data_IF_355295078707
#
_entry.id   IF_355295078707
#
_cell.length_a   1.000
_cell.length_b   1.000
_cell.length_c   1.000
_cell.angle_alpha   90.00
_cell.angle_beta   90.00
_cell.angle_gamma   90.00
#
_symmetry.space_group_name_H-M   'P 1'
#
loop_
_entity.id
_entity.type
_entity.pdbx_description
1 polymer ?
#
# COMPACT_ATOMS: atom_id res chain seq x y z
N UNK A 1 -27.01 -16.67 -9.46
CA UNK A 1 -26.52 -15.37 -9.39
C UNK A 1 -25.57 -14.70 -10.46
N UNK A 2 -25.96 -14.39 -11.15
CA UNK A 2 -24.44 -13.70 -12.05
C UNK A 2 -23.48 -13.81 -11.65
N UNK A 3 -22.32 -13.92 -11.98
CA UNK A 3 -20.82 -13.28 -11.55
C UNK A 3 -21.03 -11.76 -11.71
N UNK A 4 -20.62 -11.31 -10.24
CA UNK A 4 -20.42 -9.57 -10.28
C UNK A 4 -19.23 -9.14 -11.79
N UNK A 5 -19.25 -8.37 -11.41
CA UNK A 5 -17.93 -7.87 -12.51
C UNK A 5 -17.05 -7.09 -11.78
N UNK A 6 -17.06 -6.94 -10.04
CA UNK A 6 -16.39 -6.39 -9.13
C UNK A 6 -16.36 -6.98 -7.94
N UNK A 7 -15.45 -7.44 -7.35
CA UNK A 7 -15.56 -8.04 -5.78
C UNK A 7 -14.33 -7.22 -4.47
N UNK A 8 -14.98 -6.27 -4.20
CA UNK A 8 -14.03 -5.26 -3.18
C UNK A 8 -14.06 -6.04 -2.06
N UNK A 9 -12.99 -6.16 -1.24
CA UNK A 9 -12.22 -7.33 -0.33
C UNK A 9 -11.74 -6.21 0.91
N UNK A 10 -12.41 -5.80 2.29
CA UNK A 10 -12.46 -5.19 3.16
C UNK A 10 -12.20 -6.21 4.45
N UNK A 11 -10.88 -6.10 4.88
CA UNK A 11 -10.05 -6.57 5.87
C UNK A 11 -10.73 -5.37 6.95
N UNK A 12 -11.65 -6.52 8.38
CA UNK A 12 -12.52 -6.02 9.13
C UNK A 12 -11.71 -5.68 10.62
N UNK A 13 -10.69 -4.76 11.33
CA UNK A 13 -10.47 -5.27 12.58
C UNK A 13 -10.59 -3.61 13.57
N UNK A 14 -11.32 -3.73 14.26
CA UNK A 14 -11.70 -3.03 15.16
C UNK A 14 -12.28 -1.48 14.38
N UNK A 15 -13.17 -1.78 13.85
CA UNK A 15 -13.70 -0.63 12.98
C UNK A 15 -14.89 -0.20 12.86
N UNK A 16 -15.61 -0.40 14.31
CA UNK A 16 -17.08 -0.13 14.46
C UNK A 16 -17.37 1.60 14.25
N UNK A 17 -16.09 2.16 14.26
CA UNK A 17 -16.49 3.91 14.20
C UNK A 17 -16.86 3.65 12.27
N UNK A 18 -15.37 3.30 11.62
CA UNK A 18 -15.37 3.08 10.33
C UNK A 18 -16.15 2.74 9.70
N UNK A 19 -16.38 1.44 9.59
CA UNK A 19 -16.79 0.47 9.15
C UNK A 19 -18.33 0.72 7.76
N UNK A 20 -19.43 1.48 8.80
CA UNK A 20 -20.43 1.85 8.32
C UNK A 20 -20.64 2.86 7.15
N UNK A 21 -19.32 3.66 6.90
CA UNK A 21 -19.40 4.33 6.01
C UNK A 21 -18.15 3.75 4.97
N UNK A 22 -17.39 2.97 4.78
CA UNK A 22 -16.84 2.21 4.37
C UNK A 22 -17.64 1.38 3.51
N UNK A 23 -18.17 0.75 4.22
CA UNK A 23 -19.74 -0.14 3.48
C UNK A 23 -20.49 0.24 2.36
N UNK A 24 -21.33 1.21 3.10
CA UNK A 24 -22.08 2.34 2.29
C UNK A 24 -21.57 2.88 1.44
N UNK A 25 -20.30 3.54 1.17
CA UNK A 25 -18.95 4.42 0.06
C UNK A 25 -19.22 2.81 -1.23
N UNK A 26 -19.34 1.03 -0.72
CA UNK A 26 -19.00 0.32 -1.92
C UNK A 26 -20.34 0.15 -2.40
N UNK A 27 -21.57 0.32 -1.47
CA UNK A 27 -22.86 -0.74 -1.67
C UNK A 27 -23.91 0.66 -2.63
N UNK A 28 -23.15 1.87 -2.54
CA UNK A 28 -23.50 2.92 -3.41
C UNK A 28 -23.16 3.26 -5.10
N UNK A 29 -22.39 1.85 -5.25
CA UNK A 29 -21.75 2.02 -6.33
C UNK A 29 -22.71 1.45 -7.59
N UNK A 30 -22.60 2.43 -8.46
CA UNK A 30 -23.32 1.64 -9.89
C UNK A 30 -22.87 0.79 -10.67
N UNK A 31 -22.92 0.08 -10.77
CA UNK A 31 -21.88 -0.87 -12.19
C UNK A 31 -22.79 -1.38 -12.83
N UNK A 32 -22.44 -1.43 -14.05
CA UNK A 32 -23.13 -2.73 -14.97
C UNK A 32 -22.11 -4.17 -14.72
N UNK A 33 -23.43 -5.01 -14.76
CA UNK A 33 -22.44 -6.46 -14.35
C UNK A 33 -22.13 -6.18 -12.63
N UNK A 34 -23.10 -5.45 -11.77
CA UNK A 34 -22.82 -5.87 -10.54
C UNK A 34 -21.45 -5.97 -9.59
N UNK A 35 -21.16 -5.57 -8.56
CA UNK A 35 -20.66 -5.93 -7.65
C UNK A 35 -20.81 -7.16 -6.39
N UNK A 36 -19.30 -7.28 -5.89
CA UNK A 36 -19.92 -7.86 -4.22
C UNK A 36 -18.47 -7.32 -3.68
N UNK A 37 -19.32 -7.21 -2.48
CA UNK A 37 -18.30 -6.89 -1.00
C UNK A 37 -18.10 -8.13 -0.27
N UNK A 38 -17.13 -8.29 -0.09
CA UNK A 38 -16.62 -9.29 1.18
C UNK A 38 -16.03 -8.78 2.07
N UNK A 39 -16.61 -8.90 3.35
CA UNK A 39 -16.00 -8.34 4.33
C UNK A 39 -15.11 -9.61 5.49
N UNK A 40 -13.78 -9.25 5.72
CA UNK A 40 -13.44 -10.29 6.26
C UNK A 40 -13.19 -9.92 7.69
N UNK A 41 -13.91 -10.43 8.42
CA UNK A 41 -13.93 -10.01 10.04
C UNK A 41 -12.54 -10.90 10.99
N UNK A 42 -11.74 -10.36 11.02
CA UNK A 42 -10.32 -10.44 11.45
C UNK A 42 -10.22 -10.67 13.23
N UNK A 43 -11.58 -11.46 13.67
CA UNK A 43 -12.03 -11.64 15.19
C UNK A 43 -11.56 -10.50 15.76
N UNK A 44 -12.38 -9.07 15.45
CA UNK A 44 -12.42 -7.88 15.96
C UNK A 44 -13.24 -7.82 17.86
N UNK A 45 -12.74 -7.53 18.33
CA UNK A 45 -13.20 -7.18 19.92
C UNK A 45 -14.25 -6.55 19.75
N UNK A 46 -14.15 -5.90 19.14
CA UNK A 46 -16.13 -4.49 19.76
C UNK A 46 -16.67 -4.98 18.18
N UNK A 47 -17.82 -4.21 18.14
CA UNK A 47 -18.92 -4.56 17.32
C UNK A 47 -18.68 -4.67 15.73
N UNK A 48 -17.58 -4.82 15.34
CA UNK A 48 -17.34 -4.52 13.54
C UNK A 48 -18.21 -6.27 12.93
N UNK A 49 -17.80 -7.30 13.77
CA UNK A 49 -18.43 -8.76 13.63
C UNK A 49 -19.81 -8.50 13.35
N UNK A 50 -20.61 -7.83 14.30
CA UNK A 50 -22.43 -7.41 14.42
C UNK A 50 -22.61 -6.75 13.23
N UNK A 51 -21.93 -5.76 13.14
CA UNK A 51 -22.16 -5.03 11.19
C UNK A 51 -22.37 -5.35 10.55
N UNK A 52 -21.12 -6.36 10.32
CA UNK A 52 -20.87 -7.28 9.02
C UNK A 52 -21.66 -7.52 8.75
N UNK A 53 -22.55 -8.78 9.74
CA UNK A 53 -23.72 -9.41 10.17
C UNK A 53 -24.74 -8.47 9.54
N UNK A 54 -25.22 -7.59 9.97
CA UNK A 54 -26.16 -6.92 9.90
C UNK A 54 -26.45 -6.24 8.56
N UNK A 55 -25.19 -6.09 7.62
CA UNK A 55 -25.24 -5.64 6.32
C UNK A 55 -25.43 -6.43 5.77
N UNK A 56 -24.59 -7.83 6.03
CA UNK A 56 -25.05 -9.09 4.95
C UNK A 56 -26.85 -9.90 4.84
N UNK A 57 -27.16 -9.40 6.51
CA UNK A 57 -28.86 -9.54 6.57
C UNK A 57 -29.17 -8.74 5.73
N UNK A 58 -29.16 -7.64 4.92
CA UNK A 58 -29.98 -6.64 4.04
C UNK A 58 -29.72 -6.93 2.73
N UNK A 59 -28.51 -6.65 2.51
CA UNK A 59 -28.10 -7.07 1.59
C UNK A 59 -27.31 -8.22 0.67
N UNK A 60 -27.91 -8.71 -0.24
CA UNK A 60 -27.26 -10.03 -0.70
C UNK A 60 -26.17 -9.85 -1.65
N UNK A 61 -25.56 -8.35 -1.83
CA UNK A 61 -24.30 -8.62 -2.31
C UNK A 61 -22.84 -8.71 -1.22
N UNK A 62 -23.47 -8.39 -0.04
CA UNK A 62 -22.41 -8.55 0.81
C UNK A 62 -22.40 -10.17 1.38
N UNK A 63 -21.12 -10.27 1.45
CA UNK A 63 -20.74 -11.60 1.99
C UNK A 63 -19.80 -11.37 3.20
N UNK A 64 -19.77 -12.08 4.48
CA UNK A 64 -19.10 -12.27 5.30
C UNK A 64 -18.06 -13.35 5.70
N UNK A 65 -17.06 -13.11 6.23
CA UNK A 65 -15.88 -14.42 6.27
C UNK A 65 -15.60 -13.73 7.55
N UNK A 66 -15.90 -14.44 8.79
CA UNK A 66 -15.29 -14.49 9.81
C UNK A 66 -14.03 -15.66 10.27
N UNK A 67 -13.01 -15.11 10.86
CA UNK A 67 -11.14 -15.60 10.92
C UNK A 67 -11.65 -16.16 11.85
N UNK A 68 -10.83 -17.63 12.42
CA UNK A 68 -10.20 -17.59 13.15
C UNK A 68 -8.75 -17.18 13.84
N UNK A 69 -7.68 -16.87 13.29
CA UNK A 69 -6.67 -16.19 13.20
C UNK A 69 -6.25 -14.96 12.77
N UNK A 70 -5.82 -14.17 13.74
CA UNK A 70 -4.93 -12.43 13.26
C UNK A 70 -4.19 -12.48 12.16
N UNK A 71 -4.57 -11.26 11.55
CA UNK A 71 -3.92 -10.73 10.64
C UNK A 71 -4.12 -10.09 9.36
N UNK A 72 -3.73 -8.98 9.28
CA UNK A 72 -4.68 -8.03 7.78
C UNK A 72 -4.05 -9.10 6.65
N UNK A 73 -2.66 -9.32 6.52
CA UNK A 73 -2.37 -10.15 5.52
C UNK A 73 -3.79 -11.33 4.88
N UNK A 74 -3.71 -12.55 6.38
CA UNK A 74 -4.84 -13.46 6.43
C UNK A 74 -6.23 -12.89 5.86
N UNK A 75 -6.39 -11.94 6.38
CA UNK A 75 -7.68 -11.21 6.03
C UNK A 75 -7.93 -10.65 4.64
N UNK A 76 -7.35 -10.50 4.11
CA UNK A 76 -7.29 -10.13 2.69
C UNK A 76 -6.65 -11.29 1.86
N UNK A 77 -6.14 -12.42 2.39
CA UNK A 77 -6.01 -13.80 1.80
C UNK A 77 -7.26 -14.73 1.94
N UNK A 78 -7.99 -14.46 3.10
CA UNK A 78 -9.13 -15.07 2.26
C UNK A 78 -10.33 -14.78 1.62
N UNK A 79 -10.68 -13.53 1.50
CA UNK A 79 -11.09 -12.54 1.02
C UNK A 79 -10.66 -12.70 -0.67
N UNK A 80 -9.35 -13.02 -1.16
CA UNK A 80 -8.53 -13.37 -2.55
C UNK A 80 -9.41 -15.03 -3.00
N UNK A 81 -9.43 -15.61 -1.86
CA UNK A 81 -10.56 -17.06 -2.32
C UNK A 81 -11.44 -17.02 -2.50
N UNK A 82 -12.33 -15.75 -1.97
CA UNK A 82 -13.41 -15.91 -1.81
C UNK A 82 -13.96 -15.38 -2.92
N UNK A 83 -13.40 -14.55 -3.67
CA UNK A 83 -13.25 -13.92 -4.66
C UNK A 83 -14.01 -14.27 -6.25
N UNK A 84 -15.38 -14.09 -6.73
CA UNK A 84 -15.51 -14.72 -8.31
C UNK A 84 -15.59 -13.72 -9.12
N UNK A 85 -15.43 -12.33 -8.63
CA UNK A 85 -15.75 -11.38 -10.05
C UNK A 85 -14.52 -11.41 -10.82
N UNK A 86 -14.66 -10.85 -11.93
CA UNK A 86 -13.78 -10.97 -13.16
C UNK A 86 -12.57 -9.73 -12.31
N UNK A 87 -12.45 -8.57 -12.00
CA UNK A 87 -11.99 -7.58 -11.27
C UNK A 87 -11.90 -7.97 -9.32
N UNK A 88 -10.68 -7.27 -8.86
CA UNK A 88 -10.93 -7.26 -7.26
C UNK A 88 -10.10 -5.74 -7.22
N UNK A 89 -10.87 -5.03 -5.88
CA UNK A 89 -10.60 -3.84 -5.30
C UNK A 89 -10.44 -4.25 -4.22
N UNK A 90 -9.31 -4.12 -3.09
CA UNK A 90 -8.93 -3.64 -1.66
C UNK A 90 -9.57 -2.32 -1.31
N UNK A 91 -10.09 -2.29 -0.21
CA UNK A 91 -10.36 -1.20 0.89
C UNK A 91 -9.87 -1.47 2.32
N UNK A 92 -9.80 -0.83 2.68
CA UNK A 92 -9.29 -0.57 4.10
C UNK A 92 -10.44 -0.45 5.03
N UNK A 93 -10.93 -0.84 6.02
CA UNK A 93 -12.50 -0.37 6.94
C UNK A 93 -12.18 0.78 7.19
N UNK A 94 -11.22 1.50 7.38
CA UNK A 94 -11.26 2.71 7.98
C UNK A 94 -11.45 3.95 6.56
N UNK A 95 -11.40 3.45 5.13
CA UNK A 95 -11.46 4.17 4.32
C UNK A 95 -12.60 4.39 3.29
N UNK A 96 -13.00 5.16 2.29
CA UNK A 96 -14.29 5.14 1.30
C UNK A 96 -13.74 5.52 0.16
N UNK A 97 -14.77 4.88 -1.10
CA UNK A 97 -14.85 4.70 -2.03
C UNK A 97 -15.23 6.30 -2.56
N UNK A 98 -14.79 7.48 -3.18
CA UNK A 98 -15.43 7.96 -4.31
C UNK A 98 -17.22 7.59 -4.68
N UNK A 99 -18.40 8.55 -4.71
CA UNK A 99 -19.14 8.42 -5.63
C UNK A 99 -18.93 7.89 -7.13
N UNK A 100 -19.52 7.09 -7.53
CA UNK A 100 -18.68 6.77 -9.18
C UNK A 100 -17.24 6.36 -9.61
N UNK A 101 -16.41 5.76 -8.27
CA UNK A 101 -15.01 5.40 -8.45
C UNK A 101 -14.64 4.31 -9.15
N UNK A 102 -15.83 3.24 -9.12
CA UNK A 102 -15.58 1.83 -9.49
C UNK A 102 -16.02 1.26 -11.03
N UNK A 103 -17.06 2.00 -11.49
CA UNK A 103 -17.51 2.71 -12.81
C UNK A 103 -16.38 4.11 -13.42
N UNK A 104 -16.13 4.65 -12.77
CA UNK A 104 -14.39 5.48 -13.74
C UNK A 104 -13.34 4.44 -14.26
N UNK A 105 -13.00 3.18 -13.00
CA UNK A 105 -11.58 2.58 -13.20
C UNK A 105 -12.13 1.48 -13.62
N UNK A 106 -13.67 0.90 -14.36
CA UNK A 106 -14.13 0.17 -15.12
C UNK A 106 -14.37 0.63 -16.61
N UNK A 107 -14.64 1.73 -16.78
CA UNK A 107 -14.62 2.60 -18.07
C UNK A 107 -13.20 2.74 -18.52
N UNK A 108 -12.21 3.07 -17.27
CA UNK A 108 -10.74 3.19 -17.83
C UNK A 108 -10.00 1.97 -18.28
N UNK A 109 -10.46 0.44 -17.72
CA UNK A 109 -10.20 -1.02 -18.13
C UNK A 109 -10.93 -0.75 -19.16
N UNK A 110 -11.58 -1.20 -19.93
CA UNK A 110 -12.48 -1.38 -20.55
C UNK A 110 -11.67 -0.54 -22.45
N UNK A 111 -11.19 1.11 -21.89
CA UNK A 111 -10.35 1.33 -22.99
C UNK A 111 -9.19 1.08 -23.20
N UNK A 112 -8.42 0.82 -21.95
CA UNK A 112 -7.30 0.10 -21.99
C UNK A 112 -7.08 -1.32 -21.70
N UNK A 113 -7.71 -2.43 -22.28
CA UNK A 113 -7.42 -4.06 -21.38
C UNK A 113 -6.29 -4.55 -21.23
N UNK A 114 -5.38 -4.08 -22.25
CA UNK A 114 -4.09 -4.59 -21.35
C UNK A 114 -2.80 -3.93 -20.18
N UNK A 115 -3.83 -2.74 -19.89
CA UNK A 115 -3.38 -1.42 -19.04
C UNK A 115 -4.11 -2.02 -17.36
N UNK A 116 -2.54 -2.09 -16.25
CA UNK A 116 -2.99 -1.73 -14.97
C UNK A 116 -3.62 -0.43 -14.75
N UNK A 117 -4.55 -0.32 -14.27
CA UNK A 117 -5.67 0.31 -13.88
C UNK A 117 -5.47 0.99 -12.53
N UNK A 118 -4.54 2.29 -12.23
CA UNK A 118 -4.50 2.92 -10.93
C UNK A 118 -5.05 4.53 -10.68
N UNK A 119 -5.23 5.01 -10.15
CA UNK A 119 -5.70 5.78 -9.36
C UNK A 119 -5.22 6.81 -8.24
N UNK A 120 -5.20 7.51 -8.18
CA UNK A 120 -5.06 8.43 -6.52
C UNK A 120 -6.14 8.59 -5.65
N UNK A 121 -5.75 9.03 -4.56
CA UNK A 121 -6.38 9.40 -3.05
C UNK A 121 -6.63 10.82 -2.71
N UNK A 122 -7.80 10.82 -1.73
CA UNK A 122 -7.51 12.34 -1.28
C UNK A 122 -7.76 11.87 0.58
N UNK A 123 -7.14 12.89 1.04
CA UNK A 123 -7.34 12.56 2.55
C UNK A 123 -8.58 13.60 3.06
N UNK A 124 -9.19 14.82 1.91
CA UNK A 124 -10.22 15.36 2.04
C UNK A 124 -11.96 14.48 2.50
N UNK A 125 -12.70 14.41 3.45
CA UNK A 125 -13.42 14.00 3.73
C UNK A 125 -14.72 14.31 3.03
N UNK A 126 -14.62 15.78 2.90
CA UNK A 126 -15.90 16.42 2.23
C UNK A 126 -15.41 16.58 0.76
N UNK A 127 -14.46 15.93 -0.39
CA UNK A 127 -13.99 16.30 -1.89
C UNK A 127 -15.37 16.20 -2.67
N UNK A 128 -15.86 17.32 -2.89
CA UNK A 128 -17.06 16.77 -4.12
C UNK A 128 -16.23 17.12 -5.42
N UNK A 129 -15.25 17.03 -5.92
CA UNK A 129 -14.91 17.24 -7.00
C UNK A 129 -15.60 15.74 -8.10
N UNK A 130 -15.89 16.31 -9.02
CA UNK A 130 -16.53 14.92 -9.79
C UNK A 130 -15.38 14.25 -10.02
N UNK A 131 -15.82 12.90 -10.23
CA UNK A 131 -14.92 11.85 -10.02
C UNK A 131 -15.22 11.84 -11.96
N UNK A 132 -14.11 11.89 -12.76
CA UNK A 132 -13.94 11.48 -14.02
C UNK A 132 -12.95 9.99 -14.78
N UNK A 133 -13.26 10.18 -15.82
CA UNK A 133 -12.54 8.95 -16.86
C UNK A 133 -11.17 9.36 -16.96
N UNK A 134 -10.80 10.81 -17.12
CA UNK A 134 -9.56 11.44 -17.65
C UNK A 134 -8.85 10.38 -16.79
N UNK A 135 -7.55 10.09 -17.96
CA UNK A 135 -6.62 8.99 -17.50
C UNK A 135 -5.30 9.63 -18.30
N UNK A 136 -4.13 9.35 -17.87
CA UNK A 136 -2.72 9.27 -18.91
C UNK A 136 -2.19 7.81 -18.70
N UNK A 137 -1.55 7.46 -20.00
CA UNK A 137 -0.78 6.56 -19.97
C UNK A 137 0.21 6.46 -19.10
N UNK A 138 0.98 5.27 -18.66
CA UNK A 138 2.25 5.11 -18.31
C UNK A 138 3.02 3.90 -18.51
N UNK A 139 4.39 3.97 -18.80
CA UNK A 139 4.91 2.88 -19.11
C UNK A 139 5.56 2.04 -17.98
N UNK A 140 6.25 0.76 -18.30
CA UNK A 140 6.41 -0.18 -17.28
C UNK A 140 7.76 0.41 -16.68
N UNK A 141 8.76 1.41 -17.55
CA UNK A 141 9.62 1.92 -16.88
C UNK A 141 9.11 3.09 -15.72
N UNK A 142 8.47 3.64 -15.97
CA UNK A 142 7.50 4.84 -14.83
C UNK A 142 7.35 4.02 -13.56
N UNK A 143 7.81 3.10 -13.15
CA UNK A 143 7.32 2.17 -12.01
C UNK A 143 8.00 3.06 -11.14
N UNK A 144 9.69 3.42 -10.77
CA UNK A 144 10.16 4.04 -9.73
C UNK A 144 9.32 5.36 -8.96
N UNK A 145 8.58 5.97 -10.36
CA UNK A 145 8.26 7.24 -10.50
C UNK A 145 6.48 7.33 -9.90
N UNK A 146 6.17 6.24 -10.54
CA UNK A 146 4.30 5.92 -9.65
C UNK A 146 4.93 5.49 -8.20
N UNK A 147 6.28 4.51 -7.59
CA UNK A 147 5.97 4.25 -6.54
C UNK A 147 6.15 5.81 -5.47
N UNK A 148 6.84 6.59 -5.99
CA UNK A 148 6.76 7.70 -5.55
C UNK A 148 6.04 8.75 -5.06
N UNK A 149 5.07 8.37 -6.37
CA UNK A 149 3.54 9.31 -6.27
C UNK A 149 2.94 8.59 -5.13
N UNK A 150 3.19 7.38 -4.34
CA UNK A 150 2.01 6.69 -3.92
C UNK A 150 0.90 5.79 -4.57
N UNK A 151 1.27 5.59 -5.91
CA UNK A 151 0.59 4.85 -6.61
C UNK A 151 0.78 3.18 -6.62
N UNK A 152 1.88 2.74 -6.10
CA UNK A 152 2.42 1.09 -6.29
C UNK A 152 2.58 0.47 -4.81
N UNK A 153 2.86 1.75 -3.93
CA UNK A 153 2.63 0.89 -2.24
C UNK A 153 1.87 0.42 -1.78
N UNK A 154 0.94 0.88 -1.60
CA UNK A 154 -0.77 0.37 -1.34
C UNK A 154 -1.21 -0.45 -2.27
N UNK A 155 -2.71 -1.52 -1.65
CA UNK A 155 -3.12 -2.27 -2.62
C UNK A 155 -4.53 -1.98 -3.16
N UNK A 156 -5.08 -0.63 -2.35
CA UNK A 156 -6.17 -0.14 -2.26
C UNK A 156 -6.43 0.44 -3.27
N UNK A 157 -5.40 1.28 -3.99
CA UNK A 157 -5.43 2.09 -5.19
C UNK A 157 -5.56 1.62 -6.36
N UNK A 158 -5.99 0.12 -6.84
CA UNK A 158 -5.71 -0.28 -8.02
C UNK A 158 -7.16 -1.63 -8.21
N UNK A 159 -6.87 -1.97 -10.16
CA UNK A 159 -7.69 -2.38 -10.40
C UNK A 159 -7.30 -3.73 -10.92
N UNK A 160 -7.17 -4.63 -9.64
CA UNK A 160 -6.36 -6.27 -10.39
C UNK A 160 -7.33 -6.96 -11.07
N UNK A 161 -7.27 -7.57 -11.70
CA UNK A 161 -7.45 -9.37 -13.12
C UNK A 161 -7.38 -10.19 -11.59
N UNK A 162 -8.51 -10.69 -11.29
CA UNK A 162 -8.50 -12.21 -9.99
C UNK A 162 -7.85 -13.25 -11.14
N UNK A 163 -7.88 -13.34 -12.51
CA UNK A 163 -7.06 -14.11 -12.79
C UNK A 163 -5.52 -14.49 -12.63
N UNK A 164 -4.94 -13.33 -12.26
CA UNK A 164 -3.42 -13.17 -11.68
C UNK A 164 -3.74 -12.90 -9.75
N UNK A 165 -4.12 -11.92 -9.27
CA UNK A 165 -4.76 -11.79 -7.86
C UNK A 165 -4.34 -12.88 -7.52
N UNK A 166 -4.98 -14.19 -7.64
CA UNK A 166 -5.84 -14.97 -6.78
C UNK A 166 -4.67 -15.94 -7.15
N UNK A 167 -3.53 -16.27 -7.91
CA UNK A 167 -2.34 -16.99 -8.19
C UNK A 167 -1.31 -16.15 -6.94
N UNK A 168 -1.51 -15.22 -5.84
CA UNK A 168 -0.53 -14.65 -5.12
C UNK A 168 -1.50 -15.17 -3.86
N UNK A 169 -0.52 -14.60 -2.63
CA UNK A 169 -0.90 -14.28 -1.47
C UNK A 169 0.08 -12.97 -0.45
N UNK A 170 -1.00 -12.15 0.51
CA UNK A 170 0.11 -11.88 1.06
C UNK A 170 0.42 -12.08 2.01
N UNK A 171 1.78 -12.16 2.42
CA UNK A 171 2.90 -13.11 2.72
C UNK A 171 2.60 -12.75 4.56
N UNK A 172 2.23 -13.49 5.16
CA UNK A 172 1.56 -13.26 6.61
C UNK A 172 3.26 -13.31 7.89
N UNK A 173 4.07 -13.13 7.02
CA UNK A 173 5.34 -13.60 7.98
C UNK A 173 6.18 -11.92 7.76
N UNK A 174 5.21 -10.80 6.92
CA UNK A 174 5.67 -9.47 7.35
C UNK A 174 4.85 -9.01 8.11
N UNK A 175 5.48 -8.07 9.27
CA UNK A 175 4.53 -7.42 9.86
C UNK A 175 3.86 -6.02 9.56
N UNK A 176 4.86 -5.26 8.32
CA UNK A 176 4.82 -4.33 7.42
C UNK A 176 5.34 -4.52 6.47
N UNK A 177 5.03 -3.91 5.42
CA UNK A 177 4.93 -3.80 3.94
C UNK A 177 4.74 -4.76 3.05
N UNK A 178 3.59 -5.59 3.65
CA UNK A 178 3.22 -6.73 2.68
C UNK A 178 1.94 -6.46 1.91
N UNK A 179 2.09 -5.24 1.58
CA UNK A 179 1.19 -4.47 0.62
C UNK A 179 1.99 -4.45 -0.41
N UNK A 180 2.96 -3.83 -0.27
CA UNK A 180 4.31 -3.75 -1.34
C UNK A 180 4.68 -4.56 -2.21
N UNK A 181 5.11 -5.94 -1.25
CA UNK A 181 5.31 -7.15 -1.70
C UNK A 181 4.45 -7.80 -3.02
N UNK A 182 2.63 -8.06 -2.31
CA UNK A 182 1.88 -8.20 -3.04
C UNK A 182 2.14 -7.82 -4.43
N UNK A 183 1.99 -6.18 -4.33
CA UNK A 183 1.87 -5.49 -5.47
C UNK A 183 2.80 -5.96 -6.42
N UNK A 184 4.20 -5.75 -6.36
CA UNK A 184 5.61 -6.24 -6.25
C UNK A 184 5.00 -7.46 -7.28
N UNK A 185 4.84 -8.60 -6.65
CA UNK A 185 4.37 -9.99 -7.24
C UNK A 185 3.85 -10.01 -8.44
N UNK A 186 2.47 -9.17 -8.20
CA UNK A 186 1.53 -9.02 -9.14
C UNK A 186 1.72 -8.22 -10.21
N UNK A 187 3.27 -7.10 -10.27
CA UNK A 187 3.57 -7.05 -11.36
C UNK A 187 4.16 -7.82 -12.24
N UNK A 188 5.38 -8.54 -11.31
CA UNK A 188 6.08 -9.65 -11.48
C UNK A 188 5.31 -10.58 -12.25
N UNK A 189 3.93 -11.07 -12.36
CA UNK A 189 3.10 -12.12 -12.81
C UNK A 189 2.84 -11.26 -13.84
N UNK A 190 2.25 -10.58 -13.97
CA UNK A 190 1.31 -9.81 -14.58
C UNK A 190 2.60 -9.36 -16.17
N UNK A 191 3.90 -8.73 -15.78
CA UNK A 191 4.70 -8.86 -16.99
C UNK A 191 5.52 -10.33 -17.58
N UNK A 192 5.12 -11.42 -16.83
CA UNK A 192 5.05 -12.71 -17.79
C UNK A 192 4.11 -13.44 -18.48
N UNK A 193 2.94 -12.65 -17.57
CA UNK A 193 1.45 -13.39 -18.46
C UNK A 193 1.27 -12.34 -19.76
N UNK A 194 1.71 -11.01 -19.63
CA UNK A 194 1.33 -9.93 -20.70
C UNK A 194 2.63 -9.01 -20.77
N UNK A 195 3.81 -9.01 -21.36
CA UNK A 195 4.55 -8.43 -21.25
C UNK A 195 4.85 -7.17 -21.61
N UNK A 196 3.84 -6.57 -22.96
CA UNK A 196 3.58 -5.18 -23.37
C UNK A 196 2.42 -4.42 -22.24
N UNK A 197 2.24 -5.19 -20.78
CA UNK A 197 1.62 -4.21 -20.16
C UNK A 197 1.97 -2.63 -19.96
N UNK A 198 1.18 -2.18 -19.91
CA UNK A 198 1.14 -0.69 -19.49
C UNK A 198 0.47 -0.17 -18.06
N UNK A 199 0.83 1.18 -17.61
CA UNK A 199 -0.31 1.74 -16.65
C UNK A 199 -1.07 2.80 -17.36
N UNK A 200 -2.80 2.79 -16.60
CA UNK A 200 -3.29 3.93 -17.16
C UNK A 200 -3.54 4.26 -15.50
N UNK A 201 -3.34 5.63 -15.13
CA UNK A 201 -3.18 6.01 -13.97
C UNK A 201 -4.74 7.23 -14.25
N UNK A 202 -5.86 6.98 -13.51
CA UNK A 202 -6.94 7.85 -13.06
C UNK A 202 -6.39 9.51 -12.58
N UNK A 203 -6.37 10.20 -13.58
CA UNK A 203 -6.40 11.58 -12.28
C UNK A 203 -7.17 12.02 -11.82
N UNK A 204 -8.34 11.54 -11.24
CA UNK A 204 -9.12 11.68 -10.50
C UNK A 204 -8.75 10.48 -9.01
N UNK A 205 -9.11 11.37 -7.88
CA UNK A 205 -8.92 10.59 -6.41
C UNK A 205 -10.19 9.68 -6.30
N UNK A 206 -10.18 8.18 -6.59
CA UNK A 206 -11.45 7.47 -6.41
C UNK A 206 -11.94 6.80 -4.64
N UNK A 207 -10.87 7.22 -3.89
CA UNK A 207 -10.39 6.86 -2.64
C UNK A 207 -10.55 8.13 -1.64
N UNK A 208 -11.25 7.46 -0.42
CA UNK A 208 -10.57 8.76 0.81
C UNK A 208 -9.92 7.91 1.82
N UNK A 209 -8.80 8.18 1.89
CA UNK A 209 -7.91 7.66 2.95
C UNK A 209 -7.88 8.23 3.97
N UNK A 210 -7.95 7.81 5.32
CA UNK A 210 -8.37 8.33 6.98
C UNK A 210 -7.65 8.44 7.26
N UNK A 211 -6.75 9.39 7.64
CA UNK A 211 -5.59 9.69 8.24
C UNK A 211 -5.84 9.94 9.68
N UNK A 212 -7.33 10.16 10.16
CA UNK A 212 -7.40 10.89 11.67
C UNK A 212 -7.82 10.02 12.54
N UNK A 213 -7.10 8.98 12.57
CA UNK A 213 -6.81 7.42 13.77
C UNK A 213 -5.67 7.03 13.91
N UNK A 214 -5.47 7.40 15.20
CA UNK A 214 -4.26 7.22 16.21
C UNK A 214 -3.75 5.70 16.54
N UNK A 215 -2.76 5.42 16.57
CA UNK A 215 -2.74 3.86 16.76
C UNK A 215 -2.77 2.53 15.62
N UNK A 216 -2.96 2.97 14.24
CA UNK A 216 -2.91 2.30 13.12
C UNK A 216 -1.31 1.70 13.11
N UNK A 217 -1.19 0.66 12.42
CA UNK A 217 -0.54 -0.09 12.07
C UNK A 217 0.65 0.61 11.65
N UNK A 218 0.97 1.35 11.11
CA UNK A 218 2.06 2.42 10.66
C UNK A 218 1.99 3.67 11.17
N UNK A 219 1.62 3.71 12.69
CA UNK A 219 2.48 4.44 13.26
C UNK A 219 2.91 3.74 14.81
N UNK A 220 2.70 2.56 14.92
CA UNK A 220 3.16 2.05 15.91
C UNK A 220 4.79 1.93 15.53
N UNK A 221 5.53 2.02 16.61
CA UNK A 221 6.94 1.02 16.98
C UNK A 221 7.36 -0.65 16.26
N UNK A 222 7.89 -0.59 14.79
CA UNK A 222 8.10 -1.70 14.91
C UNK A 222 9.48 -1.80 15.11
N UNK A 223 10.31 -3.01 15.81
CA UNK A 223 11.55 -3.16 16.28
C UNK A 223 12.32 -3.86 15.05
N UNK A 224 12.08 -4.13 14.33
CA UNK A 224 12.57 -5.20 12.99
C UNK A 224 12.19 -4.29 11.92
N UNK A 225 12.21 -2.77 11.83
CA UNK A 225 11.94 -1.96 10.89
C UNK A 225 12.92 -1.44 9.83
N UNK A 226 14.49 -1.65 10.52
CA UNK A 226 15.52 -1.91 9.58
C UNK A 226 15.72 -2.85 8.76
N UNK A 227 15.46 -4.00 9.27
CA UNK A 227 15.60 -5.36 9.01
C UNK A 227 14.82 -5.46 7.73
N UNK A 228 13.11 -5.16 7.75
CA UNK A 228 12.43 -5.51 6.65
C UNK A 228 12.63 -4.67 5.48
N UNK A 229 12.55 -3.57 6.18
CA UNK A 229 12.57 -2.45 4.56
C UNK A 229 14.10 -2.97 3.61
N UNK A 230 14.76 -3.17 4.20
CA UNK A 230 16.10 -3.31 3.16
C UNK A 230 15.77 -4.37 1.86
N UNK A 231 14.14 -5.63 2.55
CA UNK A 231 14.26 -6.52 1.40
C UNK A 231 13.03 -6.38 0.35
N UNK A 232 12.22 -5.44 1.00
CA UNK A 232 11.29 -4.62 0.37
C UNK A 232 11.58 -3.61 -0.66
N UNK A 233 13.09 -2.66 -0.06
CA UNK A 233 13.53 -1.84 -1.39
C UNK A 233 14.51 -2.60 -2.28
N UNK A 234 14.81 -3.84 -1.72
CA UNK A 234 15.79 -5.32 -2.61
C UNK A 234 14.92 -5.70 -4.01
N UNK A 235 12.94 -5.68 -3.38
CA UNK A 235 12.70 -6.45 -4.21
C UNK A 235 12.10 -5.14 -5.53
N UNK A 236 11.85 -3.79 -4.68
CA UNK A 236 11.21 -2.87 -5.51
C UNK A 236 12.67 -2.30 -6.69
N UNK A 237 13.91 -2.22 -6.35
CA UNK A 237 14.28 -2.32 -7.33
C UNK A 237 15.09 -2.74 -8.42
N UNK A 238 15.10 -4.52 -8.22
CA UNK A 238 15.10 -5.42 -8.65
C UNK A 238 14.31 -5.19 -10.04
N UNK A 239 12.64 -4.95 -9.70
CA UNK A 239 11.19 -4.91 -10.33
C UNK A 239 11.98 -3.37 -11.23
N UNK A 240 12.36 -2.84 -10.67
CA UNK A 240 13.00 -1.14 -11.50
C UNK A 240 13.71 -1.24 -12.35
N UNK A 241 14.74 -2.16 -12.27
CA UNK A 241 15.80 -3.10 -12.92
C UNK A 241 15.03 -3.52 -14.45
N UNK A 242 13.82 -4.93 -13.80
CA UNK A 242 13.31 -5.54 -14.50
C UNK A 242 12.32 -4.21 -15.93
N UNK A 243 11.57 -3.53 -14.84
CA UNK A 243 11.14 -2.53 -15.72
C UNK A 243 11.85 -1.52 -16.93
N UNK A 244 13.03 -1.33 -16.78
CA UNK A 244 14.15 -0.40 -17.69
C UNK A 244 14.02 0.64 -17.19
N UNK A 245 13.22 0.68 -15.43
CA UNK A 245 13.81 2.38 -15.17
C UNK A 245 14.80 3.59 -15.27
N UNK A 246 14.47 4.50 -15.66
CA UNK A 246 15.57 5.71 -16.34
C UNK A 246 16.13 5.76 -15.13
N UNK A 247 18.10 6.09 -15.19
CA UNK A 247 18.91 6.32 -13.94
C UNK A 247 18.05 7.98 -13.19
N UNK A 248 17.68 8.77 -14.29
CA UNK A 248 17.24 10.32 -13.22
C UNK A 248 15.97 9.48 -12.39
N UNK A 249 15.10 8.87 -12.92
CA UNK A 249 13.67 8.51 -11.72
C UNK A 249 14.27 7.82 -10.82
N UNK A 250 15.27 6.95 -10.72
CA UNK A 250 15.81 6.35 -9.63
C UNK A 250 16.71 7.03 -8.19
N UNK A 251 17.56 8.48 -9.18
CA UNK A 251 17.85 9.20 -7.86
C UNK A 251 16.90 9.83 -6.70
N UNK A 252 15.57 10.20 -7.23
CA UNK A 252 14.30 10.20 -6.48
C UNK A 252 14.10 9.23 -5.32
N UNK A 253 14.16 8.13 -5.48
CA UNK A 253 13.94 6.57 -5.22
C UNK A 253 14.75 6.48 -3.88
N UNK A 254 16.10 6.19 -4.44
CA UNK A 254 17.26 6.03 -3.55
C UNK A 254 17.83 6.74 -2.61
N UNK A 255 16.83 8.14 -2.38
CA UNK A 255 16.78 9.70 -1.60
C UNK A 255 15.82 8.93 -0.74
N UNK A 256 14.33 8.71 -1.21
CA UNK A 256 13.24 8.12 -0.54
C UNK A 256 13.60 7.28 0.44
N UNK A 257 14.58 5.87 -0.15
CA UNK A 257 14.87 4.81 0.71
C UNK A 257 15.75 5.10 1.74
N UNK A 258 16.69 5.87 1.42
CA UNK A 258 17.87 6.27 2.34
C UNK A 258 17.14 7.09 3.70
N UNK A 259 15.69 7.92 3.35
CA UNK A 259 15.15 8.55 4.32
C UNK A 259 14.40 7.82 5.26
N UNK A 260 14.30 6.58 4.37
CA UNK A 260 13.27 5.89 5.28
C UNK A 260 14.18 5.06 6.24
N UNK A 261 15.34 4.60 6.16
CA UNK A 261 15.88 3.68 7.05
C UNK A 261 16.52 4.77 7.64
N UNK A 262 16.72 5.91 7.48
CA UNK A 262 17.43 6.93 8.44
C UNK A 262 15.95 7.50 9.59
N UNK A 263 15.07 7.58 9.23
CA UNK A 263 13.90 7.87 9.91
C UNK A 263 13.56 6.70 10.92
N UNK A 264 13.78 5.60 10.08
CA UNK A 264 13.69 4.03 11.42
C UNK A 264 14.90 4.20 12.34
N UNK A 265 16.51 4.31 11.85
CA UNK A 265 17.03 3.88 12.52
C UNK A 265 17.34 4.69 14.67
N UNK A 266 16.52 6.36 13.76
CA UNK A 266 16.11 7.94 14.60
C UNK A 266 15.26 7.77 15.48
N UNK A 267 14.19 6.21 14.66
CA UNK A 267 13.04 5.56 15.88
C UNK A 267 13.18 4.84 16.43
N UNK A 268 14.25 4.17 16.44
CA UNK A 268 15.26 3.10 17.02
C UNK A 268 15.16 4.09 19.25
N UNK A 269 16.04 4.88 18.28
CA UNK A 269 16.80 5.90 19.34
C UNK A 269 15.33 6.74 20.21
N UNK A 270 14.39 7.29 19.77
CA UNK A 270 13.18 7.88 20.44
C UNK A 270 12.04 6.36 21.29
N UNK A 271 11.43 5.53 20.21
CA UNK A 271 10.61 4.63 20.68
C UNK A 271 11.32 3.30 21.14
N UNK A 272 12.14 2.46 21.05
CA UNK A 272 12.40 0.99 21.38
C UNK A 272 12.84 1.22 22.51
N UNK A 273 11.99 0.08 23.86
CA UNK A 273 11.62 -0.25 24.82
C UNK A 273 12.74 -0.13 25.78
N UNK A 274 14.10 -0.27 25.00
CA UNK A 274 15.65 -0.56 25.80
C UNK A 274 15.88 0.53 26.41
N UNK A 275 17.29 -0.06 27.61
CA UNK A 275 18.00 1.32 27.43
C UNK A 275 18.47 2.35 26.71
N UNK A 276 19.06 3.04 26.77
CA UNK A 276 19.51 4.38 25.69
C UNK A 276 20.65 3.68 25.36
N UNK A 277 21.96 3.20 25.72
CA UNK A 277 22.61 2.83 25.50
C UNK A 277 22.16 1.21 24.59
N UNK A 278 21.38 0.33 24.33
CA UNK A 278 21.10 -0.11 23.68
C UNK A 278 20.23 -0.02 22.76
N UNK A 279 19.86 1.09 23.00
CA UNK A 279 19.28 1.77 21.67
C UNK A 279 19.93 2.44 20.88
N UNK A 280 21.08 2.97 21.39
CA UNK A 280 22.52 3.38 20.38
C UNK A 280 22.79 2.28 19.89
N UNK A 281 23.20 1.11 20.43
CA UNK A 281 23.78 0.24 19.76
C UNK A 281 23.05 -0.59 18.52
N UNK A 282 21.56 -0.62 18.93
CA UNK A 282 20.70 -0.85 17.66
C UNK A 282 20.81 -0.11 16.55
N UNK A 283 20.99 1.25 17.05
CA UNK A 283 20.81 2.23 15.71
C UNK A 283 22.02 2.04 15.11
N UNK A 284 23.17 1.84 15.46
CA UNK A 284 24.23 1.84 14.92
C UNK A 284 23.99 0.25 13.54
N UNK A 285 23.75 -0.54 14.71
CA UNK A 285 23.97 -1.85 13.44
C UNK A 285 22.60 -1.80 12.26
N UNK A 286 22.00 -0.85 12.03
CA UNK A 286 20.76 -0.77 11.86
C UNK A 286 21.56 0.40 10.35
N UNK A 287 22.56 1.31 10.98
CA UNK A 287 23.14 2.01 10.04
C UNK A 287 24.40 1.86 9.59
N UNK A 288 24.62 0.32 9.62
CA UNK A 288 25.81 -0.77 9.21
C UNK A 288 25.65 -1.52 8.76
N UNK A 289 24.24 -2.03 7.80
CA UNK A 289 23.75 -2.84 7.43
C UNK A 289 24.22 -3.09 6.11
N UNK A 290 24.68 -4.07 5.37
CA UNK A 290 25.55 -4.26 3.97
C UNK A 290 24.60 -3.23 3.07
N UNK A 291 22.97 -3.64 3.03
CA UNK A 291 22.25 -2.94 2.19
C UNK A 291 22.75 -1.27 2.17
N UNK A 292 22.01 -0.58 3.45
CA UNK A 292 22.66 0.91 3.49
C UNK A 292 23.97 1.11 2.55
N UNK A 293 25.23 0.22 3.25
CA UNK A 293 26.20 0.53 2.44
C UNK A 293 26.42 0.37 1.32
N UNK A 294 25.64 -0.60 0.74
CA UNK A 294 25.40 -0.44 -0.86
C UNK A 294 24.99 0.91 -1.34
N UNK A 295 23.24 0.92 -0.79
CA UNK A 295 22.65 2.14 -1.13
C UNK A 295 23.58 3.51 -1.22
N UNK A 296 24.18 4.13 -0.28
CA UNK A 296 25.36 4.69 0.23
C UNK A 296 26.33 5.01 -1.14
N UNK A 297 27.02 3.90 -1.79
CA UNK A 297 27.93 3.94 -2.34
C UNK A 297 27.23 4.56 -3.96
N UNK A 298 26.26 3.52 -3.76
CA UNK A 298 25.36 3.75 -5.61
C UNK A 298 25.52 4.87 -5.57
N UNK A 299 24.46 5.51 -4.30
CA UNK A 299 24.37 7.48 -4.36
C UNK A 299 25.56 8.03 -4.56
N UNK A 300 26.46 7.71 -4.15
CA UNK A 300 27.70 8.69 -4.25
C UNK A 300 28.42 8.60 -5.91
N UNK A 301 28.33 7.55 -6.76
CA UNK A 301 28.61 6.97 -8.02
C UNK A 301 27.61 7.83 -8.91
N UNK A 302 26.59 8.03 -8.52
CA UNK A 302 25.07 9.02 -9.36
C UNK A 302 25.11 10.10 -8.66
N UNK A 303 26.19 10.99 -7.70
CA UNK A 303 26.45 12.07 -6.96
C UNK A 303 24.79 12.58 -6.98
N UNK A 304 24.07 11.74 -6.25
CA UNK A 304 22.56 11.74 -5.57
C UNK A 304 22.85 11.51 -4.03
N UNK A 305 22.40 12.89 -3.53
CA UNK A 305 22.38 13.15 -2.30
C UNK A 305 21.68 14.09 -1.16
N UNK A 306 21.23 13.50 -0.21
CA UNK A 306 20.08 13.85 0.41
C UNK A 306 20.50 14.37 2.24
N UNK A 307 19.69 15.20 2.84
CA UNK A 307 20.40 15.63 4.00
C UNK A 307 20.91 14.39 5.20
N UNK A 308 20.40 13.30 4.84
CA UNK A 308 20.62 11.98 5.52
C UNK A 308 21.90 11.01 5.03
N UNK A 309 22.62 11.12 3.85
CA UNK A 309 23.32 10.97 3.23
C UNK A 309 24.74 10.69 4.19
N UNK A 310 25.14 12.43 4.63
CA UNK A 310 26.36 12.25 5.75
C UNK A 310 26.40 11.61 6.79
N UNK A 311 25.52 11.75 7.61
CA UNK A 311 25.09 10.92 9.22
C UNK A 311 24.75 9.87 8.69
N UNK A 312 24.29 9.65 7.88
CA UNK A 312 24.58 7.58 7.31
C UNK A 312 25.83 7.05 7.26
N UNK A 313 26.21 7.72 6.01
CA UNK A 313 27.74 7.75 6.02
C UNK A 313 29.00 7.40 6.95
N UNK A 314 28.23 8.37 7.90
CA UNK A 314 29.58 8.84 8.73
C UNK A 314 29.10 7.48 10.16
N UNK A 315 27.72 7.24 10.37
CA UNK A 315 27.08 6.22 11.23
C UNK A 315 26.79 7.50 12.66
N UNK A 316 26.68 8.43 12.67
CA UNK A 316 26.64 10.09 13.55
C UNK A 316 25.21 9.77 13.54
N UNK A 317 24.74 9.26 15.15
CA UNK A 317 23.66 9.37 15.81
C UNK A 317 23.41 10.80 16.40
N UNK A 318 24.17 11.30 16.63
CA UNK A 318 23.98 12.88 16.90
C UNK A 318 23.26 13.76 15.89
N UNK A 319 24.01 13.45 14.27
CA UNK A 319 23.35 14.31 13.14
C UNK A 319 22.25 13.94 13.03
N UNK A 320 22.04 12.44 12.68
CA UNK A 320 21.16 11.95 12.44
C UNK A 320 19.67 12.10 13.51
N UNK A 321 19.85 12.14 14.56
CA UNK A 321 18.80 12.80 15.45
C UNK A 321 18.26 14.00 15.74
N UNK A 322 19.16 15.30 15.21
CA UNK A 322 18.96 16.55 14.86
C UNK A 322 18.17 17.18 13.70
N UNK A 323 18.69 16.34 12.39
CA UNK A 323 18.46 16.02 11.24
C UNK A 323 16.60 15.62 11.15
N UNK A 324 16.31 14.39 12.00
CA UNK A 324 15.10 13.41 12.59
C UNK A 324 13.59 14.68 13.02
N UNK A 325 15.02 15.47 13.87
CA UNK A 325 13.62 16.07 15.07
C UNK A 325 12.98 17.17 13.92
N UNK A 326 14.34 17.65 13.02
CA UNK A 326 14.33 19.19 12.22
C UNK A 326 12.65 18.99 11.32
N UNK A 327 13.18 17.78 10.67
CA UNK A 327 11.86 17.04 10.13
C UNK A 327 10.95 17.29 10.60
N UNK A 328 10.32 16.65 11.63
CA UNK A 328 9.14 16.89 12.39
C UNK A 328 8.56 17.68 12.75
N UNK A 329 9.21 18.68 13.00
CA UNK A 329 8.63 20.21 13.40
C UNK A 329 8.30 21.03 11.76
N UNK A 330 8.48 20.25 10.83
CA UNK A 330 7.90 21.33 9.93
C UNK A 330 6.84 20.23 8.90
N UNK A 331 6.70 19.11 9.22
CA UNK A 331 5.47 18.39 9.27
C UNK A 331 4.22 18.96 10.07
#
# INVERSE_FOLDING_TARGET
>A
MEQPVICVIVPVYKAEATLPRCIESVLTQQLPGGLRLILVDDQSPDRSGEICDAYAAKDPRVMVLHRRERGVSGARNAGLRAATGEYIVFLDSDDALRPGALAAALAAQAAAPNAFVLWHYTMQPDDTTPVTTAAHPAQQSDLARLHLDCLIAMPWNKLYRRTYARQLAFDQAYTLGEDLQFVLDYLALLGRCQPDFSYLVLESALTFYDCSRTGTLSTKYHANYCEIWPKHFAKLNAACTVAACPPQDMLPLHRAELQVLAEGAADILRRDPDTMPARRAKARTALQSPWLKSLLDTMRHEHCYSPYYLPCRWNSLRLLWMLSEAARTQS
#
